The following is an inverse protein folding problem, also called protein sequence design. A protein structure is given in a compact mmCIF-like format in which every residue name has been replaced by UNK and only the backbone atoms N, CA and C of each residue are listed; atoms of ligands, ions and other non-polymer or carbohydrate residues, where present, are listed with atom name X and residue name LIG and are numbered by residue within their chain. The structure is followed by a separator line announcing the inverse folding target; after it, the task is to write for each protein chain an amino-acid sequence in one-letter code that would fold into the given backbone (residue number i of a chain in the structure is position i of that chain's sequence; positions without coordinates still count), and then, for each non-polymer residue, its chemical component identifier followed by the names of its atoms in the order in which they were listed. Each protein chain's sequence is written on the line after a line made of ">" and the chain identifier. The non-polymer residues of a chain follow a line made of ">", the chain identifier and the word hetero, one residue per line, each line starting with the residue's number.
data_IF_728510545319
#
_entry.id   IF_728510545319
#
_cell.length_a   1.000
_cell.length_b   1.000
_cell.length_c   1.000
_cell.angle_alpha   90.00
_cell.angle_beta   90.00
_cell.angle_gamma   90.00
#
_symmetry.space_group_name_H-M   'P 1'
#
loop_
_entity.id
_entity.type
_entity.pdbx_description
1 polymer ?
#
# COMPACT_ATOMS: atom_id res chain seq x y z
N UNK A 1 7.83 -12.48 -16.13
CA UNK A 1 6.26 -12.73 -14.74
C UNK A 1 7.09 -12.40 -12.93
N UNK A 2 5.82 -12.18 -12.67
CA UNK A 2 5.72 -11.12 -11.67
C UNK A 2 6.36 -12.22 -10.47
N UNK A 3 6.93 -11.21 -9.35
CA UNK A 3 8.04 -11.79 -8.32
C UNK A 3 7.58 -11.09 -7.17
N UNK A 4 7.22 -12.04 -5.92
CA UNK A 4 6.76 -11.31 -4.17
C UNK A 4 8.23 -11.03 -4.03
N UNK A 5 8.69 -9.86 -3.57
CA UNK A 5 9.61 -9.94 -2.70
C UNK A 5 9.60 -9.10 -1.29
N UNK A 6 9.77 -9.90 0.08
CA UNK A 6 9.83 -10.08 1.23
C UNK A 6 10.76 -8.99 1.77
N UNK A 7 10.50 -7.87 2.59
CA UNK A 7 12.07 -7.42 2.92
C UNK A 7 12.05 -6.40 3.99
N UNK A 8 12.18 -5.80 4.97
CA UNK A 8 12.72 -5.57 6.01
C UNK A 8 12.99 -4.16 6.14
N UNK A 9 12.42 -2.97 6.64
CA UNK A 9 13.01 -1.75 6.68
C UNK A 9 12.36 -0.50 6.80
N UNK A 10 13.01 0.59 6.35
CA UNK A 10 12.17 1.62 5.78
C UNK A 10 11.82 1.56 4.37
N UNK A 11 10.81 1.79 3.84
CA UNK A 11 9.90 1.96 2.55
C UNK A 11 10.78 2.99 1.65
N UNK A 12 11.02 3.66 1.81
CA UNK A 12 11.82 4.92 1.08
C UNK A 12 13.18 4.48 0.92
N UNK A 13 14.13 3.27 1.33
CA UNK A 13 14.90 2.81 0.73
C UNK A 13 15.05 1.99 -0.33
N UNK A 14 13.60 1.20 -0.44
CA UNK A 14 13.13 0.76 -1.53
C UNK A 14 12.85 1.17 -3.09
N UNK A 15 13.01 2.28 -3.20
CA UNK A 15 12.16 2.99 -4.01
C UNK A 15 12.84 2.80 -5.46
N UNK A 16 14.25 2.53 -5.79
CA UNK A 16 14.89 2.03 -6.73
C UNK A 16 14.08 1.21 -7.72
N UNK A 17 14.23 0.92 -9.12
CA UNK A 17 13.24 0.37 -9.89
C UNK A 17 11.87 -0.29 -9.33
N UNK A 18 11.37 0.65 -8.49
CA UNK A 18 9.99 1.11 -8.69
C UNK A 18 9.41 1.71 -9.75
N UNK A 19 7.93 1.30 -10.01
CA UNK A 19 7.02 1.99 -11.01
C UNK A 19 5.90 3.34 -9.47
N UNK A 20 5.69 2.62 -8.66
CA UNK A 20 4.57 3.03 -7.98
C UNK A 20 4.93 3.16 -6.28
N UNK A 21 4.70 3.49 -5.47
CA UNK A 21 4.43 3.02 -3.99
C UNK A 21 3.28 3.38 -3.13
N UNK A 22 2.50 2.22 -2.41
CA UNK A 22 1.34 2.21 -2.00
C UNK A 22 1.33 2.90 -1.07
N UNK A 23 0.12 3.77 -0.69
CA UNK A 23 -0.26 4.33 0.71
C UNK A 23 -1.22 4.18 1.31
N UNK A 24 -1.41 3.25 2.02
CA UNK A 24 -2.59 3.34 3.36
C UNK A 24 -2.73 5.00 3.84
N UNK A 25 -3.93 5.31 3.16
CA UNK A 25 -4.13 7.03 3.28
C UNK A 25 -5.57 6.90 4.21
N UNK A 26 -5.82 8.30 5.15
CA UNK A 26 -6.86 8.47 5.56
C UNK A 26 -8.01 8.82 4.60
N UNK A 27 -9.07 8.65 4.62
CA UNK A 27 -10.45 9.26 3.84
C UNK A 27 -10.15 10.77 3.12
N UNK A 28 -9.75 11.73 4.13
CA UNK A 28 -9.51 12.86 3.69
C UNK A 28 -8.47 13.05 2.76
N UNK A 29 -7.45 12.58 2.40
CA UNK A 29 -6.02 12.24 1.86
C UNK A 29 -5.05 13.90 2.06
N UNK A 30 -4.92 13.60 3.61
CA UNK A 30 -4.27 14.78 4.15
C UNK A 30 -3.12 13.68 4.80
N UNK A 31 -2.17 14.47 5.01
CA UNK A 31 -0.92 13.85 5.94
C UNK A 31 -1.04 13.55 7.07
N UNK A 32 -0.99 12.37 7.36
CA UNK A 32 -1.42 11.62 8.57
C UNK A 32 -0.71 11.19 9.58
N UNK A 33 -0.84 10.13 10.67
CA UNK A 33 0.22 9.73 11.36
C UNK A 33 0.60 8.81 10.80
N UNK A 34 1.75 7.91 11.44
CA UNK A 34 2.51 6.15 11.00
C UNK A 34 2.72 6.30 9.39
N UNK A 35 2.90 5.74 8.71
CA UNK A 35 3.25 5.38 7.12
C UNK A 35 2.83 6.09 6.44
N UNK A 36 1.67 6.57 6.81
CA UNK A 36 0.84 8.09 6.15
C UNK A 36 1.17 9.08 6.04
N UNK A 37 1.79 9.52 7.08
CA UNK A 37 2.63 10.62 7.19
C UNK A 37 3.97 10.96 6.94
N UNK A 38 5.02 9.56 7.21
CA UNK A 38 5.89 9.34 6.47
C UNK A 38 6.11 9.53 5.17
N UNK A 39 5.22 9.24 4.71
CA UNK A 39 5.55 9.45 2.64
C UNK A 39 4.66 10.43 2.35
N UNK A 40 3.73 11.34 3.02
CA UNK A 40 3.52 12.50 2.54
C UNK A 40 4.60 13.70 2.84
N UNK A 41 4.92 13.67 4.09
CA UNK A 41 6.55 14.72 3.85
C UNK A 41 7.98 13.88 3.08
N UNK A 42 7.97 13.01 2.96
CA UNK A 42 9.13 12.47 1.89
C UNK A 42 8.66 12.67 0.45
N UNK A 43 7.40 13.31 0.01
CA UNK A 43 6.79 13.57 -1.10
C UNK A 43 6.88 14.98 -1.25
N UNK A 44 6.64 16.10 -0.36
CA UNK A 44 6.57 17.20 0.02
C UNK A 44 4.99 17.65 0.31
N UNK A 45 4.91 17.30 1.57
CA UNK A 45 3.57 17.13 2.32
C UNK A 45 2.76 18.19 1.84
N UNK A 46 2.75 19.93 1.47
CA UNK A 46 2.28 20.76 1.08
C UNK A 46 1.75 20.33 -0.62
N UNK A 47 2.71 20.24 -1.24
CA UNK A 47 2.28 19.93 -2.99
C UNK A 47 1.58 18.66 -2.46
N UNK A 48 1.57 17.76 -2.30
CA UNK A 48 0.84 16.37 -2.34
C UNK A 48 -0.32 16.58 -1.86
N UNK A 49 -0.56 17.19 -0.09
CA UNK A 49 -1.91 17.82 0.26
C UNK A 49 -3.12 18.85 -0.79
N UNK A 50 -2.06 19.43 -1.42
CA UNK A 50 -2.48 20.66 -2.40
C UNK A 50 -3.32 19.83 -3.68
N UNK A 51 -1.97 18.98 -4.50
CA UNK A 51 -2.67 18.08 -5.64
C UNK A 51 -3.75 17.66 -5.14
N UNK A 52 -3.74 16.87 -4.25
CA UNK A 52 -5.12 15.88 -4.08
C UNK A 52 -6.85 16.61 -3.18
N UNK A 53 -5.92 17.96 -2.85
CA UNK A 53 -7.37 18.57 -2.56
C UNK A 53 -8.07 18.77 -4.09
N UNK A 54 -6.75 19.52 -4.63
CA UNK A 54 -7.71 20.11 -6.11
C UNK A 54 -8.37 19.10 -7.17
N UNK A 55 -8.06 17.88 -7.45
CA UNK A 55 -7.92 16.96 -8.05
C UNK A 55 -9.07 15.82 -7.42
N UNK A 56 -9.13 15.70 -6.01
CA UNK A 56 -10.00 14.89 -5.53
C UNK A 56 -11.12 15.18 -4.46
N UNK A 57 -12.19 15.70 -5.01
CA UNK A 57 -13.50 16.38 -4.26
C UNK A 57 -14.33 15.90 -2.93
N UNK A 58 -14.35 14.70 -3.48
CA UNK A 58 -14.73 13.86 -1.49
C UNK A 58 -13.99 13.46 -1.47
N UNK A 59 -14.73 12.43 -0.26
CA UNK A 59 -13.47 11.82 0.67
C UNK A 59 -13.63 10.55 -0.22
N UNK A 60 -12.68 9.69 0.03
CA UNK A 60 -12.41 8.16 -0.23
C UNK A 60 -13.45 6.93 0.58
N UNK A 61 -13.64 6.05 -0.44
CA UNK A 61 -15.02 5.58 0.16
C UNK A 61 -13.13 4.06 0.99
N UNK A 62 -14.14 2.81 1.47
CA UNK A 62 -12.99 1.92 1.61
C UNK A 62 -12.87 0.73 0.56
N UNK A 63 -11.60 0.74 0.12
CA UNK A 63 -10.83 0.23 -0.80
C UNK A 63 -10.78 1.19 -2.12
N UNK A 64 -11.34 1.84 -2.48
CA UNK A 64 -11.25 2.97 -3.13
C UNK A 64 -9.63 3.28 -3.41
N UNK A 65 -8.96 3.52 -4.66
CA UNK A 65 -8.06 4.27 -5.02
C UNK A 65 -7.83 5.03 -5.87
N UNK A 66 -6.81 6.03 -5.47
CA UNK A 66 -6.53 7.05 -6.56
C UNK A 66 -4.99 7.09 -6.85
N UNK A 67 -4.50 8.14 -7.60
CA UNK A 67 -3.13 7.89 -8.19
C UNK A 67 -2.83 9.46 -7.88
N UNK A 68 -1.46 9.99 -7.44
CA UNK A 68 -0.95 11.07 -7.87
C UNK A 68 0.33 10.79 -7.99
N UNK A 69 1.20 12.36 -8.28
CA UNK A 69 2.68 12.37 -8.41
C UNK A 69 3.26 12.29 -7.05
N UNK A 70 4.21 11.43 -6.68
CA UNK A 70 5.01 11.44 -5.45
C UNK A 70 5.53 12.58 -5.14
N UNK A 71 6.35 13.64 -6.33
CA UNK A 71 6.86 14.82 -5.71
C UNK A 71 8.32 14.67 -6.14
N UNK A 72 8.76 14.73 -4.64
CA UNK A 72 10.20 14.38 -4.02
C UNK A 72 10.39 13.34 -3.85
N UNK A 73 9.67 11.92 -3.76
CA UNK A 73 9.86 10.98 -3.63
C UNK A 73 9.98 10.38 -4.89
N UNK A 74 9.97 10.84 -6.35
CA UNK A 74 10.53 10.51 -7.62
C UNK A 74 9.57 9.28 -8.33
N UNK A 75 8.76 8.70 -7.79
CA UNK A 75 8.00 7.78 -8.44
C UNK A 75 6.32 8.18 -7.91
N UNK A 76 5.39 7.59 -8.65
CA UNK A 76 4.37 7.93 -8.35
C UNK A 76 3.19 7.28 -7.09
N UNK A 77 2.43 7.97 -6.54
CA UNK A 77 1.74 7.00 -5.08
C UNK A 77 0.65 6.83 -5.42
N UNK A 78 -0.12 5.37 -5.38
CA UNK A 78 -1.30 5.05 -5.21
C UNK A 78 -1.58 4.79 -3.81
N UNK A 79 -2.94 5.65 -3.88
CA UNK A 79 -3.85 5.70 -2.36
C UNK A 79 -4.43 4.78 -2.30
N UNK A 80 -5.03 3.97 -1.08
CA UNK A 80 -6.12 3.47 -1.07
C UNK A 80 -6.57 3.46 0.38
N UNK A 81 -7.54 3.76 0.72
CA UNK A 81 -8.08 3.59 2.08
C UNK A 81 -8.47 2.28 2.82
N UNK A 82 -7.85 2.01 3.28
CA UNK A 82 -7.83 0.53 3.81
C UNK A 82 -9.05 0.40 4.55
N UNK A 83 -10.02 -0.95 4.76
CA UNK A 83 -10.69 -1.47 5.58
C UNK A 83 -10.15 -1.53 7.05
N UNK A 84 -10.79 -0.97 8.07
CA UNK A 84 -10.27 -1.37 9.69
C UNK A 84 -11.24 -2.56 10.35
N UNK A 85 -10.03 -3.48 10.81
CA UNK A 85 -10.45 -4.68 11.40
C UNK A 85 -11.56 -4.57 12.27
N UNK A 86 -12.20 -3.24 13.18
CA UNK A 86 -12.89 -3.41 14.22
C UNK A 86 -14.36 -2.69 13.39
N UNK A 87 -14.49 -2.62 11.97
CA UNK A 87 -15.27 -1.85 11.69
C UNK A 87 -16.02 -3.13 10.62
N UNK A 88 -15.62 -4.16 10.20
CA UNK A 88 -15.66 -5.19 9.14
C UNK A 88 -16.40 -5.97 9.82
N UNK A 89 -17.76 -6.59 9.36
CA UNK A 89 -18.11 -8.70 9.37
C UNK A 89 -17.13 -9.38 9.11
N UNK A 90 -16.01 -8.84 7.60
CA UNK A 90 -15.37 -10.03 6.84
C UNK A 90 -13.91 -9.04 6.57
N UNK A 91 -13.46 -9.01 8.14
CA UNK A 91 -11.70 -7.95 7.91
C UNK A 91 -10.74 -8.48 6.51
N UNK A 92 -10.43 -10.10 6.94
CA UNK A 92 -9.59 -10.56 6.19
C UNK A 92 -9.95 -10.27 4.77
N UNK A 93 -11.05 -10.65 4.61
CA UNK A 93 -11.64 -10.91 2.91
C UNK A 93 -11.50 -9.43 2.89
N UNK A 94 -11.90 -8.27 3.18
CA UNK A 94 -11.86 -7.00 2.81
C UNK A 94 -10.66 -6.32 2.66
N UNK A 95 -9.46 -6.93 3.39
CA UNK A 95 -8.00 -6.83 3.56
C UNK A 95 -7.48 -7.56 1.92
N UNK A 96 -7.65 -8.41 1.70
CA UNK A 96 -7.53 -9.26 0.40
C UNK A 96 -7.87 -8.62 -0.44
N UNK A 97 -9.19 -8.34 -0.26
CA UNK A 97 -9.65 -7.13 -1.74
C UNK A 97 -8.83 -5.96 -2.01
N UNK A 98 -8.60 -5.45 -0.95
CA UNK A 98 -7.52 -4.24 -0.90
C UNK A 98 -6.06 -4.59 -1.64
N UNK A 99 -5.90 -5.47 -1.55
CA UNK A 99 -4.59 -6.09 -2.45
C UNK A 99 -4.82 -6.33 -3.81
N UNK A 100 -6.07 -7.11 -3.75
CA UNK A 100 -6.49 -7.18 -5.47
C UNK A 100 -6.85 -6.01 -6.13
N UNK A 101 -7.65 -4.96 -5.34
CA UNK A 101 -7.48 -3.90 -5.88
C UNK A 101 -6.46 -2.76 -6.30
N UNK A 102 -5.42 -2.99 -5.66
CA UNK A 102 -3.91 -2.34 -5.87
C UNK A 102 -3.58 -3.48 -7.47
N UNK A 103 -3.13 -4.28 -7.49
CA UNK A 103 -3.17 -5.16 -8.93
C UNK A 103 -3.98 -4.56 -9.80
N UNK A 104 -5.04 -4.94 -9.65
CA UNK A 104 -5.87 -4.62 -10.84
C UNK A 104 -5.82 -2.90 -11.00
N UNK A 105 -6.02 -2.25 -10.50
CA UNK A 105 -5.46 -0.74 -10.59
C UNK A 105 -4.11 -0.77 -11.13
N UNK A 106 -3.38 -0.77 -11.00
CA UNK A 106 -1.67 -0.76 -11.12
C UNK A 106 -1.58 -1.37 -12.66
N UNK A 107 -2.19 -2.72 -12.88
CA UNK A 107 -2.73 -3.32 -14.73
C UNK A 107 -2.56 -2.45 -15.14
N UNK A 108 -4.26 -1.55 -15.10
CA UNK A 108 -4.85 -1.24 -15.86
C UNK A 108 -3.99 0.07 -16.29
N UNK A 109 -3.31 0.81 -15.19
CA UNK A 109 -2.52 2.27 -15.63
C UNK A 109 -0.84 1.61 -15.79
N UNK A 110 -0.96 0.29 -16.34
CA UNK A 110 0.61 0.53 -16.66
C UNK A 110 1.95 0.11 -15.70
N UNK A 111 1.26 -0.35 -14.58
CA UNK A 111 2.53 0.05 -13.80
C UNK A 111 3.00 -1.32 -13.49
N UNK A 112 4.42 -1.38 -13.43
CA UNK A 112 4.98 -3.09 -13.70
C UNK A 112 5.83 -3.22 -12.45
N UNK A 113 5.98 -2.28 -11.29
CA UNK A 113 6.74 -2.54 -10.33
C UNK A 113 6.17 -1.86 -8.75
N UNK A 114 5.63 -2.34 -8.00
CA UNK A 114 5.03 -2.15 -6.78
C UNK A 114 5.86 -2.34 -5.16
N UNK A 115 6.45 -1.38 -4.94
CA UNK A 115 6.43 -1.01 -3.00
C UNK A 115 5.31 -0.93 -2.41
N UNK A 116 4.97 -1.48 -1.24
CA UNK A 116 4.17 -1.58 0.40
C UNK A 116 4.55 -1.61 1.30
N UNK A 117 4.13 -1.09 2.58
CA UNK A 117 4.09 -1.81 3.50
C UNK A 117 2.94 -2.72 3.97
N UNK A 118 3.15 -3.74 4.42
CA UNK A 118 1.72 -4.26 5.15
C UNK A 118 0.40 -3.61 4.98
N UNK A 119 -0.07 -3.58 4.77
CA UNK A 119 -1.54 -2.63 4.67
C UNK A 119 -2.49 -3.09 6.07
N UNK A 120 -3.41 -2.30 6.61
CA UNK A 120 -4.18 -2.59 7.46
C UNK A 120 -3.21 -2.70 9.17
N UNK A 121 -1.98 -2.48 9.05
CA UNK A 121 -1.64 -3.18 10.38
C UNK A 121 -1.00 -2.42 11.46
N UNK A 122 -1.53 -0.57 11.50
CA UNK A 122 -1.34 0.17 11.47
C UNK A 122 -2.54 0.29 12.93
N UNK A 123 -3.11 1.75 12.89
CA UNK A 123 -4.41 2.17 13.15
C UNK A 123 -5.31 1.50 13.01
N UNK A 124 -5.49 0.44 11.85
CA UNK A 124 -6.76 0.18 11.21
C UNK A 124 -6.81 -1.55 12.17
N UNK A 125 -6.14 -2.10 13.03
CA UNK A 125 -6.02 -3.25 13.70
C UNK A 125 -5.80 -4.22 13.51
N UNK A 126 -5.35 -4.49 12.32
CA UNK A 126 -5.13 -5.68 11.81
C UNK A 126 -3.44 -6.51 12.66
N UNK A 127 -3.27 -7.67 12.57
CA UNK A 127 -2.50 -7.73 13.34
C UNK A 127 -1.75 -8.83 12.47
N UNK A 128 -0.36 -9.10 12.81
CA UNK A 128 0.51 -9.66 11.79
C UNK A 128 0.17 -10.99 11.97
N UNK A 129 0.28 -11.63 12.80
CA UNK A 129 0.04 -12.87 13.15
C UNK A 129 -0.85 -13.68 12.39
N UNK A 130 -2.22 -12.97 12.51
CA UNK A 130 -3.36 -13.31 11.72
C UNK A 130 -3.61 -13.30 10.69
N UNK A 131 -2.74 -12.47 9.27
CA UNK A 131 -3.18 -12.22 8.27
C UNK A 131 -1.79 -12.88 7.65
N UNK A 132 -0.62 -12.81 7.85
CA UNK A 132 0.85 -13.09 7.07
C UNK A 132 0.83 -14.00 6.20
N UNK A 133 -0.15 -15.37 6.28
CA UNK A 133 0.04 -16.49 5.67
C UNK A 133 -0.98 -16.03 4.46
N UNK A 134 -2.43 -15.92 4.84
CA UNK A 134 -3.16 -15.42 3.40
C UNK A 134 -2.70 -14.27 3.10
N UNK A 135 -1.95 -13.62 3.73
CA UNK A 135 -1.76 -12.11 2.60
C UNK A 135 -0.27 -12.63 1.39
N UNK A 136 0.25 -13.37 2.02
CA UNK A 136 1.43 -13.90 1.00
C UNK A 136 0.81 -14.97 -0.21
N UNK A 137 0.17 -15.51 0.26
CA UNK A 137 -0.38 -16.43 -0.66
C UNK A 137 -1.56 -15.58 -1.62
N UNK A 138 -1.92 -14.85 -1.36
CA UNK A 138 -2.85 -14.04 -2.27
C UNK A 138 -1.98 -13.19 -2.84
N UNK A 139 -0.75 -12.77 -2.21
CA UNK A 139 0.24 -11.74 -3.27
C UNK A 139 0.98 -12.85 -4.07
N UNK A 140 1.18 -14.10 -3.93
CA UNK A 140 1.77 -15.13 -4.85
C UNK A 140 0.77 -15.06 -5.59
N UNK A 141 0.25 -15.04 -5.47
CA UNK A 141 -1.27 -15.36 -6.81
C UNK A 141 -1.50 -14.34 -7.83
N UNK A 142 -1.53 -12.90 -6.94
CA UNK A 142 -1.84 -12.03 -7.63
C UNK A 142 -0.06 -11.37 -8.59
N UNK A 143 0.74 -11.61 -8.09
CA UNK A 143 2.04 -11.37 -9.41
C UNK A 143 2.16 -12.03 -10.54
N UNK A 144 1.44 -13.39 -10.02
CA UNK A 144 1.70 -14.15 -11.66
C UNK A 144 0.36 -14.16 -12.13
N UNK A 145 -0.54 -13.58 -11.76
CA UNK A 145 -2.04 -13.03 -12.44
C UNK A 145 -1.56 -12.27 -13.31
N UNK A 146 -0.90 -11.37 -13.10
CA UNK A 146 -1.38 -10.02 -13.31
C UNK A 146 0.27 -9.14 -13.88
N UNK A 147 1.44 -10.02 -14.30
CA UNK A 147 2.57 -10.07 -14.02
C UNK A 147 3.28 -8.73 -13.54
N UNK A 148 3.15 -8.87 -12.83
CA UNK A 148 3.58 -7.22 -11.38
C UNK A 148 4.45 -8.39 -10.46
N UNK A 149 5.78 -7.13 -10.34
CA UNK A 149 6.36 -7.73 -9.06
C UNK A 149 5.83 -6.65 -8.06
N UNK A 150 6.24 -7.23 -7.10
CA UNK A 150 5.67 -6.70 -5.26
C UNK A 150 6.77 -6.97 -4.39
N UNK A 151 6.86 -5.81 -4.03
CA UNK A 151 8.08 -5.52 -2.96
C UNK A 151 7.24 -5.27 -1.43
N UNK A 152 7.24 -6.17 -0.55
CA UNK A 152 6.44 -6.04 0.47
C UNK A 152 7.59 -5.55 1.95
N UNK A 153 7.17 -4.76 2.25
CA UNK A 153 8.35 -4.17 3.05
C UNK A 153 7.71 -4.13 4.38
N UNK A 154 8.68 -4.85 5.92
CA UNK A 154 7.99 -4.89 6.62
C UNK A 154 8.82 -4.26 7.58
N UNK A 155 8.48 -3.74 8.97
CA UNK A 155 8.97 -2.74 9.65
C UNK A 155 10.55 -3.23 10.15
N UNK A 156 10.64 -4.63 10.29
CA UNK A 156 11.88 -5.31 11.23
C UNK A 156 12.16 -6.94 10.85
N UNK A 157 12.88 -7.16 11.06
CA UNK A 157 13.38 -8.78 10.82
C UNK A 157 12.28 -10.02 11.30
N UNK A 158 12.11 -9.73 12.83
CA UNK A 158 10.81 -10.11 13.32
C UNK A 158 9.53 -10.51 12.82
N UNK A 159 8.98 -9.36 12.13
CA UNK A 159 8.05 -8.98 11.62
C UNK A 159 8.20 -9.83 10.25
N UNK A 160 8.89 -9.51 9.66
CA UNK A 160 9.38 -10.47 8.09
C UNK A 160 9.41 -12.06 8.45
N UNK A 161 10.05 -12.58 9.34
CA UNK A 161 10.01 -13.75 9.82
C UNK A 161 8.44 -14.43 9.63
N UNK A 162 7.49 -13.53 9.92
CA UNK A 162 6.50 -14.18 9.87
C UNK A 162 5.69 -14.40 8.50
N UNK A 163 5.94 -13.53 8.15
CA UNK A 163 5.33 -13.49 6.31
C UNK A 163 6.49 -14.57 6.00
N UNK A 164 7.65 -15.16 6.20
CA UNK A 164 8.53 -15.99 5.14
C UNK A 164 8.21 -17.57 5.80
N UNK A 165 7.75 -17.86 6.70
CA UNK A 165 7.14 -18.85 7.08
C UNK A 165 6.35 -19.46 6.35
#
# INVERSE_FOLDING_TARGET
>A
MGRLNIVSGNILDFLDDKDIIVVSNNKYMICGSGMCGVIYKAANKNLLEEYCKKNFKEYMKVNEIRFSPGFDIGIDILHIYCPKHYESRTPLQDLLDSYNNIFTSAKQKGYKNIVSVSLGTGVHGYNHNDIAKDIVIKLNELVKKYDIDFTLVLPNEEIKEIYSK
#
